data_IF_864178839221
#
_entry.id   IF_864178839221
#
_cell.length_a   1.000
_cell.length_b   1.000
_cell.length_c   1.000
_cell.angle_alpha   90.00
_cell.angle_beta   90.00
_cell.angle_gamma   90.00
#
_symmetry.space_group_name_H-M   'P 1'
#
loop_
_entity.id
_entity.type
_entity.pdbx_description
1 polymer ?
#
# COMPACT_ATOMS: atom_id res chain seq x y z
N UNK A 1 1.62 56.25 -0.54
CA UNK A 1 0.64 54.91 -1.30
C UNK A 1 1.76 53.74 -0.24
N UNK A 2 3.17 53.79 -0.79
CA UNK A 2 3.89 52.56 0.07
C UNK A 2 4.17 52.56 1.54
N UNK A 3 3.55 53.31 2.23
CA UNK A 3 3.57 53.45 3.64
C UNK A 3 2.04 52.52 4.08
N UNK A 4 1.37 52.46 2.89
CA UNK A 4 0.22 51.63 3.44
C UNK A 4 0.35 49.88 2.89
N UNK A 5 1.73 49.84 1.74
CA UNK A 5 2.20 48.62 1.57
C UNK A 5 3.06 47.77 2.60
N UNK A 6 3.77 48.52 3.03
CA UNK A 6 4.54 47.75 4.02
C UNK A 6 3.27 47.75 5.29
N UNK A 7 2.73 48.16 6.20
CA UNK A 7 1.36 48.10 7.17
C UNK A 7 1.15 46.46 6.85
N UNK A 8 0.97 46.65 5.14
CA UNK A 8 0.12 45.19 4.82
C UNK A 8 0.96 44.25 4.81
N UNK A 9 2.16 44.13 4.20
CA UNK A 9 2.97 43.21 4.52
C UNK A 9 3.37 42.75 5.87
N UNK A 10 3.41 43.85 6.64
CA UNK A 10 3.66 42.92 8.49
C UNK A 10 2.42 42.58 8.62
N UNK A 11 1.32 43.19 8.76
CA UNK A 11 0.23 42.09 8.86
C UNK A 11 0.01 40.94 8.57
N UNK A 12 0.31 40.99 6.62
CA UNK A 12 0.27 39.45 6.24
C UNK A 12 1.21 38.21 7.06
N UNK A 13 2.61 38.72 6.95
CA UNK A 13 3.43 38.68 7.60
C UNK A 13 3.06 37.71 8.99
N UNK A 14 2.48 38.35 10.16
CA UNK A 14 2.24 38.34 11.58
C UNK A 14 1.00 37.39 11.11
N UNK A 15 0.02 37.29 10.30
CA UNK A 15 -1.09 36.07 10.35
C UNK A 15 -0.39 34.96 9.81
N UNK A 16 0.54 34.59 8.93
CA UNK A 16 0.99 33.67 8.19
C UNK A 16 2.31 33.46 9.70
N UNK A 17 2.57 33.88 10.28
CA UNK A 17 3.58 33.64 11.25
C UNK A 17 2.80 32.63 12.77
N UNK A 18 1.46 33.42 13.03
CA UNK A 18 0.74 32.67 13.84
C UNK A 18 -0.16 31.70 13.14
N UNK A 19 -0.70 31.43 12.03
CA UNK A 19 -0.71 30.42 11.41
C UNK A 19 0.11 29.36 11.70
N UNK A 20 1.45 29.55 11.07
CA UNK A 20 2.97 28.53 10.90
C UNK A 20 2.66 28.15 13.03
N UNK A 21 2.22 28.87 13.39
CA UNK A 21 2.48 28.24 15.32
C UNK A 21 1.61 27.75 15.78
N UNK A 22 0.15 28.14 15.14
CA UNK A 22 -1.02 27.08 15.35
C UNK A 22 -0.97 25.71 14.76
N UNK A 23 -0.43 25.41 13.48
CA UNK A 23 -0.35 24.38 13.22
C UNK A 23 0.74 23.30 13.90
N UNK A 24 2.29 23.91 14.11
CA UNK A 24 2.94 23.54 14.81
C UNK A 24 2.42 23.17 16.16
N UNK A 25 1.65 23.88 16.80
CA UNK A 25 1.33 23.15 18.23
C UNK A 25 0.19 22.30 18.17
N UNK A 26 -0.69 22.48 17.48
CA UNK A 26 -1.59 21.77 16.75
C UNK A 26 -0.99 20.11 16.73
N UNK A 27 0.09 20.20 15.39
CA UNK A 27 0.39 19.06 15.20
C UNK A 27 1.05 18.39 16.53
N UNK A 28 1.72 19.11 17.25
CA UNK A 28 2.94 17.92 18.48
C UNK A 28 2.42 17.78 19.57
N UNK A 29 1.84 18.70 19.80
CA UNK A 29 0.58 18.99 21.07
C UNK A 29 -0.61 18.12 21.16
N UNK A 30 -1.10 18.22 20.08
CA UNK A 30 -2.77 17.82 20.28
C UNK A 30 -2.99 16.64 19.77
N UNK A 31 -2.62 16.36 18.24
CA UNK A 31 -2.20 15.63 17.49
C UNK A 31 -0.90 14.32 17.69
N UNK A 32 -0.29 14.63 18.60
CA UNK A 32 0.88 13.70 18.56
C UNK A 32 2.29 13.38 17.82
N UNK A 33 1.59 13.99 16.64
CA UNK A 33 2.21 14.06 14.92
C UNK A 33 3.49 14.83 14.54
N UNK A 34 4.30 14.55 13.26
CA UNK A 34 4.94 15.37 12.82
C UNK A 34 4.45 16.68 12.30
N UNK A 35 4.95 18.10 12.21
CA UNK A 35 4.76 19.04 11.94
C UNK A 35 4.47 18.75 10.06
N UNK A 36 5.98 18.24 9.79
CA UNK A 36 5.42 17.62 8.18
C UNK A 36 4.41 17.09 7.89
N UNK A 37 3.92 16.00 8.60
CA UNK A 37 2.63 15.11 8.28
C UNK A 37 1.64 15.88 7.98
N UNK A 38 1.37 17.08 9.18
CA UNK A 38 0.36 17.59 9.25
C UNK A 38 0.49 18.91 7.92
N UNK A 39 1.51 19.62 7.35
CA UNK A 39 1.58 20.24 6.54
C UNK A 39 1.08 19.60 5.70
N UNK A 40 1.40 18.13 5.07
CA UNK A 40 1.26 17.54 3.83
C UNK A 40 -0.33 17.24 4.00
N UNK A 41 -0.59 16.65 5.07
CA UNK A 41 -2.21 16.51 5.03
C UNK A 41 -2.90 17.83 4.59
N UNK A 42 -2.66 18.51 4.95
CA UNK A 42 -3.22 20.23 4.54
C UNK A 42 -3.33 20.53 2.87
N UNK A 43 -1.83 20.11 2.86
CA UNK A 43 -1.48 20.67 1.40
C UNK A 43 -2.48 19.68 -0.07
N UNK A 44 -2.66 17.94 0.73
CA UNK A 44 -3.23 17.38 0.21
C UNK A 44 -4.91 17.69 0.24
N UNK A 45 -5.12 18.30 1.02
CA UNK A 45 -7.02 18.75 1.22
C UNK A 45 -7.16 20.02 -0.01
N UNK A 46 -6.42 20.52 -0.34
CA UNK A 46 -6.17 21.60 -1.07
C UNK A 46 -6.49 21.44 -2.32
N UNK A 47 -6.18 19.94 -3.51
CA UNK A 47 -5.97 19.53 -3.90
C UNK A 47 -8.02 19.33 -4.69
N UNK A 48 -8.44 20.05 -5.37
CA UNK A 48 -9.83 20.10 -6.11
C UNK A 48 -10.58 18.64 -6.08
N UNK A 49 -9.96 17.64 -5.98
CA UNK A 49 -10.28 16.41 -6.84
C UNK A 49 -8.94 15.44 -5.59
N UNK A 50 -9.66 13.68 -5.12
CA UNK A 50 -9.58 13.36 -4.30
C UNK A 50 -8.31 12.73 -5.75
N UNK A 51 -6.85 12.16 -5.38
CA UNK A 51 -5.90 11.82 -6.07
C UNK A 51 -6.73 9.91 -6.95
N UNK A 52 -7.45 9.39 -6.46
CA UNK A 52 -8.07 8.00 -7.25
C UNK A 52 -9.37 8.44 -7.50
N UNK A 53 -10.16 9.43 -7.54
CA UNK A 53 -11.13 10.16 -8.25
C UNK A 53 -10.81 10.01 -9.63
N UNK A 54 -10.79 9.14 -10.46
CA UNK A 54 -11.01 9.27 -12.09
C UNK A 54 -12.07 9.85 -12.34
N UNK A 55 -12.63 11.05 -12.04
CA UNK A 55 -14.23 11.52 -12.75
C UNK A 55 -14.88 10.91 -11.89
N UNK A 56 -16.64 11.03 -11.91
CA UNK A 56 -18.16 10.52 -11.70
C UNK A 56 -18.42 9.58 -12.20
N UNK A 57 -17.46 8.82 -13.34
CA UNK A 57 -17.95 7.59 -14.42
C UNK A 57 -16.76 7.59 -15.19
N UNK A 58 -16.38 6.87 -14.13
CA UNK A 58 -15.32 5.09 -14.19
C UNK A 58 -15.53 4.39 -15.13
N UNK A 59 -17.73 4.10 -15.33
CA UNK A 59 -17.98 3.78 -16.53
C UNK A 59 -17.83 4.33 -18.15
N UNK A 60 -17.04 5.65 -17.78
CA UNK A 60 -17.09 6.05 -19.39
C UNK A 60 -15.90 5.13 -19.73
N UNK A 61 -16.76 4.63 -20.91
CA UNK A 61 -15.95 4.01 -21.75
C UNK A 61 -14.13 4.30 -22.57
N UNK A 62 -14.13 5.85 -22.22
CA UNK A 62 -12.97 6.27 -22.83
C UNK A 62 -11.74 6.21 -21.31
N UNK A 63 -12.34 6.23 -20.61
CA UNK A 63 -11.23 5.82 -19.09
C UNK A 63 -11.18 4.35 -19.13
N UNK A 64 -12.26 3.34 -19.55
CA UNK A 64 -11.51 1.73 -19.54
C UNK A 64 -11.16 1.66 -20.97
N UNK A 65 -11.19 2.22 -22.32
CA UNK A 65 -10.37 2.07 -23.61
C UNK A 65 -8.93 2.49 -22.88
N UNK A 66 -8.70 3.80 -22.09
CA UNK A 66 -7.23 4.02 -21.91
C UNK A 66 -6.66 3.16 -20.96
N UNK A 67 -7.40 2.65 -20.18
CA UNK A 67 -6.48 1.72 -18.87
C UNK A 67 -6.38 0.27 -19.40
N UNK A 68 -7.61 -0.11 -20.57
CA UNK A 68 -7.19 -1.35 -21.31
C UNK A 68 -6.15 -1.65 -21.87
N UNK A 69 -6.08 -0.33 -22.99
CA UNK A 69 -4.83 -0.06 -23.74
C UNK A 69 -3.70 -0.08 -22.87
N UNK A 70 -3.69 0.93 -21.66
CA UNK A 70 -1.96 0.83 -20.91
C UNK A 70 -1.75 -0.21 -20.35
N UNK A 71 -2.83 -1.10 -19.55
CA UNK A 71 -2.61 -1.78 -18.76
C UNK A 71 -2.23 -3.70 -19.48
N UNK A 72 -2.30 -3.26 -21.04
CA UNK A 72 -1.75 -4.43 -21.90
C UNK A 72 -0.50 -4.41 -22.41
N UNK A 73 -0.04 -3.23 -22.06
CA UNK A 73 1.62 -2.77 -22.19
C UNK A 73 2.35 -3.42 -21.61
N UNK A 74 3.73 -3.50 -21.85
CA UNK A 74 4.64 -4.11 -20.51
C UNK A 74 5.15 -2.82 -20.03
N UNK A 75 5.02 -3.09 -18.58
CA UNK A 75 5.03 -2.27 -17.84
C UNK A 75 6.72 -1.34 -17.83
N UNK A 76 6.99 -0.61 -18.28
CA UNK A 76 8.99 0.15 -17.94
C UNK A 76 8.93 1.23 -17.19
N UNK A 77 9.77 0.90 -16.68
CA UNK A 77 10.63 1.95 -15.49
C UNK A 77 11.34 3.06 -16.21
N UNK A 78 10.99 4.12 -16.28
CA UNK A 78 12.02 5.44 -16.75
C UNK A 78 12.75 5.17 -16.11
N UNK A 79 13.96 4.96 -17.52
CA UNK A 79 15.80 4.40 -17.81
C UNK A 79 16.10 5.72 -16.68
N UNK A 80 15.62 6.94 -16.32
CA UNK A 80 16.77 7.61 -15.07
C UNK A 80 16.30 6.96 -13.64
N UNK A 81 14.59 6.19 -13.59
CA UNK A 81 14.67 5.65 -12.16
C UNK A 81 15.36 4.65 -12.75
N UNK A 82 15.43 4.02 -13.65
CA UNK A 82 15.95 2.49 -13.57
C UNK A 82 17.88 2.58 -13.08
N UNK A 83 18.26 3.33 -13.75
CA UNK A 83 19.81 3.60 -13.42
C UNK A 83 20.25 4.59 -12.21
N UNK A 84 19.43 5.14 -11.69
CA UNK A 84 19.63 5.65 -10.08
C UNK A 84 18.82 4.24 -9.36
N UNK A 85 18.49 3.54 -9.61
CA UNK A 85 18.19 2.35 -8.60
C UNK A 85 18.40 1.13 -8.98
N UNK A 86 19.57 1.05 -9.91
CA UNK A 86 20.27 -0.04 -10.95
C UNK A 86 19.37 -1.41 -10.42
N UNK A 87 18.33 -1.17 -11.07
CA UNK A 87 17.08 -2.70 -11.08
C UNK A 87 17.31 -3.07 -12.55
N UNK A 88 17.50 -4.36 -12.33
CA UNK A 88 17.35 -5.43 -13.57
C UNK A 88 16.38 -5.68 -14.16
N UNK A 89 16.56 -5.01 -15.39
CA UNK A 89 15.27 -5.10 -16.37
C UNK A 89 14.81 -6.86 -16.38
N UNK A 90 13.05 -7.08 -16.37
CA UNK A 90 12.29 -8.24 -16.59
C UNK A 90 13.34 -9.11 -17.41
N UNK A 91 14.06 -10.26 -17.48
CA UNK A 91 14.64 -11.13 -18.13
C UNK A 91 13.25 -12.20 -18.82
N UNK A 92 12.02 -12.07 -18.10
CA UNK A 92 10.80 -13.99 -18.35
C UNK A 92 9.69 -13.06 -18.75
N UNK A 93 8.66 -13.43 -19.27
CA UNK A 93 7.30 -13.00 -19.50
C UNK A 93 6.78 -12.71 -18.39
N UNK A 94 7.27 -12.99 -17.20
CA UNK A 94 6.03 -12.64 -16.17
C UNK A 94 6.64 -11.03 -15.47
N UNK A 95 7.24 -10.45 -16.05
CA UNK A 95 7.38 -8.96 -15.40
C UNK A 95 7.66 -8.33 -14.47
N UNK A 96 8.41 -9.78 -13.82
CA UNK A 96 8.89 -9.23 -12.72
C UNK A 96 10.59 -8.50 -12.48
N UNK A 97 10.15 -7.51 -11.38
CA UNK A 97 11.20 -6.22 -11.54
C UNK A 97 12.08 -7.13 -10.21
N UNK A 98 13.74 -7.29 -10.43
CA UNK A 98 14.19 -7.59 -9.39
C UNK A 98 14.96 -6.54 -8.70
N UNK A 99 14.92 -6.64 -7.68
CA UNK A 99 16.11 -5.85 -6.62
C UNK A 99 16.92 -6.24 -6.05
N UNK A 100 17.83 -6.50 -5.93
CA UNK A 100 19.18 -7.13 -4.94
C UNK A 100 19.78 -5.81 -4.28
N UNK A 101 19.62 -6.20 -2.86
CA UNK A 101 20.98 -5.98 -2.15
C UNK A 101 22.23 -5.53 -2.76
N UNK A 102 22.67 -4.70 -2.16
CA UNK A 102 24.43 -4.49 -2.73
C UNK A 102 25.33 -5.04 -2.34
N UNK A 103 25.16 -5.35 -1.03
CA UNK A 103 26.13 -6.34 0.31
C UNK A 103 25.54 -6.68 0.98
N UNK A 104 26.62 -7.88 1.08
CA UNK A 104 26.01 -9.25 2.20
C UNK A 104 25.25 -10.44 0.96
N UNK A 105 25.57 -11.78 2.12
CA UNK A 105 24.99 -12.91 1.51
C UNK A 105 23.06 -12.50 1.66
N UNK A 106 22.55 -12.91 0.52
CA UNK A 106 21.11 -13.15 0.00
C UNK A 106 20.11 -13.58 1.68
N UNK A 107 19.61 -12.92 2.18
CA UNK A 107 19.14 -13.51 3.40
C UNK A 107 17.36 -13.95 3.76
N UNK A 108 17.44 -12.84 2.72
CA UNK A 108 15.73 -12.69 2.16
C UNK A 108 15.27 -12.74 0.72
N UNK A 109 13.81 -13.16 0.76
CA UNK A 109 13.18 -12.92 -0.72
C UNK A 109 11.85 -12.22 -0.27
N UNK A 110 11.58 -10.99 -1.20
CA UNK A 110 10.46 -10.24 -0.55
C UNK A 110 9.76 -9.75 -1.95
N UNK A 111 8.76 -11.00 -1.73
CA UNK A 111 7.79 -10.56 -2.68
C UNK A 111 6.81 -9.49 -2.60
N UNK A 112 7.51 -8.20 -3.31
CA UNK A 112 6.40 -6.61 -3.18
C UNK A 112 5.48 -6.48 -3.45
N UNK A 113 4.02 -7.24 -3.21
CA UNK A 113 3.00 -6.56 -4.65
C UNK A 113 2.78 -5.07 -4.24
N UNK A 114 2.47 -4.26 -5.20
CA UNK A 114 2.36 -2.76 -5.36
C UNK A 114 0.98 -2.52 -4.98
N UNK A 115 0.49 -1.63 -4.74
CA UNK A 115 -0.78 -0.52 -4.79
C UNK A 115 -1.12 0.04 -6.03
N UNK A 116 -2.31 0.32 -6.06
CA UNK A 116 -2.67 1.08 -7.31
C UNK A 116 -4.19 0.68 -7.78
N UNK A 117 -4.71 -0.11 -6.82
CA UNK A 117 -6.57 -0.31 -6.35
C UNK A 117 -6.73 -1.28 -7.79
N UNK A 118 -5.62 -2.21 -7.86
CA UNK A 118 -6.07 -3.47 -9.05
C UNK A 118 -5.76 -2.95 -10.45
N UNK A 119 -5.77 -1.15 -10.73
CA UNK A 119 -6.09 -0.72 -11.51
C UNK A 119 -5.16 0.38 -12.40
N UNK A 120 -3.98 0.65 -11.10
CA UNK A 120 -2.76 1.55 -11.68
C UNK A 120 -1.27 0.22 -11.31
N UNK A 121 -0.67 1.05 -12.28
CA UNK A 121 0.80 0.73 -12.26
C UNK A 121 1.21 0.98 -11.04
N UNK A 122 2.54 0.31 -10.76
CA UNK A 122 3.47 0.97 -10.12
C UNK A 122 3.72 2.41 -10.35
N UNK A 123 4.07 3.01 -9.25
CA UNK A 123 4.76 4.87 -9.02
C UNK A 123 6.05 4.66 -8.48
N UNK A 124 6.70 5.68 -9.04
CA UNK A 124 8.21 5.68 -8.47
C UNK A 124 8.41 5.39 -6.99
N UNK A 125 7.25 5.81 -5.76
CA UNK A 125 7.69 5.89 -4.61
C UNK A 125 7.80 4.12 -4.45
N UNK A 126 6.92 3.67 -5.11
CA UNK A 126 6.60 1.71 -4.74
C UNK A 126 8.38 1.33 -5.02
N UNK A 127 8.62 1.77 -6.34
CA UNK A 127 9.46 1.27 -6.94
C UNK A 127 11.11 1.82 -5.92
N UNK A 128 11.11 3.03 -5.51
CA UNK A 128 12.31 3.54 -3.90
C UNK A 128 12.02 2.61 -2.88
N UNK A 129 10.49 2.14 -2.28
CA UNK A 129 10.79 1.54 -1.29
C UNK A 129 11.08 0.46 -1.53
N UNK A 130 10.83 -0.63 -2.58
CA UNK A 130 11.53 -1.85 -3.28
C UNK A 130 13.37 -2.02 -3.27
N UNK A 131 13.85 -0.77 -3.41
CA UNK A 131 14.78 -0.50 -4.07
C UNK A 131 15.56 -0.27 -2.08
N UNK A 132 14.74 0.23 -1.46
CA UNK A 132 15.63 0.84 0.11
C UNK A 132 15.46 -0.84 0.69
N UNK A 133 14.53 -1.24 0.54
CA UNK A 133 13.84 -2.45 0.97
C UNK A 133 15.23 -3.51 0.86
N UNK A 134 15.80 -3.61 -0.42
CA UNK A 134 16.42 -4.17 -0.61
C UNK A 134 18.15 -4.01 -0.27
N UNK A 135 18.39 -2.88 -0.04
CA UNK A 135 19.34 -2.31 0.27
C UNK A 135 19.34 -2.72 1.60
N UNK A 136 18.26 -2.65 2.39
CA UNK A 136 18.29 -2.13 4.05
C UNK A 136 18.00 -3.92 4.79
N UNK A 137 17.54 -4.90 3.65
CA UNK A 137 17.80 -6.55 4.64
C UNK A 137 18.96 -7.19 4.13
N UNK A 138 19.67 -6.75 3.10
CA UNK A 138 20.94 -7.40 1.96
C UNK A 138 20.26 -8.37 1.58
N UNK A 139 18.79 -8.36 0.87
CA UNK A 139 17.97 -9.31 0.66
C UNK A 139 17.69 -9.09 -1.17
N UNK A 140 16.61 -10.12 -1.50
CA UNK A 140 16.03 -9.66 -2.88
C UNK A 140 14.50 -9.22 -3.00
N UNK A 141 14.03 -8.33 -3.39
CA UNK A 141 12.78 -7.52 -3.41
C UNK A 141 12.54 -8.30 -4.98
N UNK A 142 11.15 -8.78 -5.00
CA UNK A 142 10.63 -9.25 -6.43
C UNK A 142 9.03 -8.78 -6.33
N UNK A 143 9.94 -7.35 -7.67
CA UNK A 143 7.84 -6.54 -7.73
C UNK A 143 7.29 -7.03 -8.68
N UNK A 144 6.20 -7.97 -9.11
CA UNK A 144 5.70 -8.58 -9.90
C UNK A 144 5.22 -7.29 -10.58
N UNK A 145 4.82 -7.57 -11.98
CA UNK A 145 4.00 -6.34 -12.27
C UNK A 145 3.19 -7.20 -12.89
N UNK A 146 1.82 -7.22 -11.82
CA UNK A 146 0.76 -7.85 -11.53
C UNK A 146 -0.41 -7.78 -12.79
N UNK A 147 -1.07 -8.55 -13.61
CA UNK A 147 -2.32 -8.54 -14.65
C UNK A 147 -3.35 -6.95 -13.46
N UNK A 148 -3.87 -6.13 -14.62
CA UNK A 148 -4.11 -5.45 -14.23
C UNK A 148 -5.42 -5.03 -14.88
N UNK A 149 -6.86 -4.86 -13.74
CA UNK A 149 -8.41 -4.38 -14.23
C UNK A 149 -7.80 -3.19 -15.04
N UNK A 150 -9.05 -3.19 -16.11
CA UNK A 150 -9.70 -3.61 -16.29
C UNK A 150 -9.61 -4.63 -17.49
N UNK A 151 -9.08 -4.91 -17.64
CA UNK A 151 -8.50 -6.04 -18.90
C UNK A 151 -8.48 -7.89 -18.18
N UNK A 152 -7.98 -7.63 -16.95
CA UNK A 152 -8.00 -8.76 -16.02
C UNK A 152 -8.62 -8.74 -14.78
N UNK A 153 -8.60 -9.62 -13.98
CA UNK A 153 -9.14 -9.55 -12.34
C UNK A 153 -8.77 -10.84 -11.99
N UNK A 154 -9.29 -11.00 -10.76
CA UNK A 154 -8.38 -11.33 -9.53
C UNK A 154 -7.67 -12.84 -9.89
N UNK A 155 -8.73 -13.55 -11.05
CA UNK A 155 -8.08 -15.39 -11.27
C UNK A 155 -6.49 -15.24 -11.92
N UNK A 156 -6.53 -14.22 -13.17
CA UNK A 156 -5.43 -13.86 -13.85
C UNK A 156 -4.07 -13.37 -12.29
N UNK A 157 -4.56 -12.63 -11.72
CA UNK A 157 -3.80 -12.41 -10.51
C UNK A 157 -3.33 -13.19 -10.18
N UNK A 158 -4.14 -13.87 -9.27
CA UNK A 158 -4.13 -15.29 -8.38
C UNK A 158 -2.57 -16.61 -9.24
N UNK A 159 -3.12 -16.95 -10.46
CA UNK A 159 -2.45 -17.35 -11.19
C UNK A 159 -1.10 -17.39 -12.00
N UNK A 160 -0.78 -15.80 -11.77
CA UNK A 160 0.49 -15.56 -12.07
C UNK A 160 1.46 -15.48 -10.75
N UNK A 161 0.72 -15.03 -9.42
CA UNK A 161 1.13 -15.38 -8.12
C UNK A 161 1.70 -16.54 -7.58
N UNK A 162 0.75 -17.63 -7.84
CA UNK A 162 0.83 -18.99 -7.57
C UNK A 162 2.19 -19.43 -8.42
N UNK A 163 2.49 -19.36 -9.52
CA UNK A 163 3.27 -19.73 -10.59
C UNK A 163 4.78 -18.69 -10.19
N UNK A 164 4.64 -17.89 -9.67
CA UNK A 164 5.63 -16.79 -9.16
C UNK A 164 6.48 -17.36 -7.61
N UNK A 165 5.57 -17.69 -7.00
CA UNK A 165 5.84 -18.46 -5.16
C UNK A 165 6.34 -19.51 -5.93
N UNK A 166 5.52 -20.53 -6.95
CA UNK A 166 6.30 -21.79 -6.63
C UNK A 166 7.85 -21.61 -7.30
N UNK A 167 7.60 -20.77 -8.06
CA UNK A 167 9.51 -20.52 -9.01
C UNK A 167 9.94 -19.74 -7.70
N UNK A 168 10.00 -19.13 -6.64
CA UNK A 168 10.46 -18.71 -5.41
C UNK A 168 11.11 -19.99 -4.57
N UNK A 169 9.89 -21.13 -4.25
CA UNK A 169 10.30 -22.03 -3.73
C UNK A 169 11.35 -23.03 -4.36
N UNK A 170 11.76 -22.93 -5.45
CA UNK A 170 12.96 -22.80 -5.91
C UNK A 170 14.49 -23.16 -5.30
N UNK A 171 14.56 -21.80 -4.94
CA UNK A 171 15.59 -20.88 -4.74
C UNK A 171 15.46 -20.81 -3.37
N UNK A 172 14.49 -20.36 -2.42
CA UNK A 172 14.38 -19.81 -1.26
C UNK A 172 13.14 -21.01 -0.68
N UNK A 173 13.67 -20.88 1.17
CA UNK A 173 13.21 -21.80 1.78
C UNK A 173 12.06 -20.82 2.38
N UNK A 174 10.62 -21.49 2.84
CA UNK A 174 9.44 -20.45 3.21
C UNK A 174 10.26 -19.79 4.03
N UNK A 175 10.66 -20.26 5.02
CA UNK A 175 10.90 -19.17 6.52
C UNK A 175 11.85 -17.96 5.97
N UNK A 176 12.37 -17.99 4.92
CA UNK A 176 13.38 -16.85 4.12
C UNK A 176 12.07 -15.99 3.27
N UNK A 177 10.88 -15.90 3.40
CA UNK A 177 10.04 -15.66 2.09
C UNK A 177 9.45 -14.77 3.10
N UNK A 178 9.20 -12.98 2.41
CA UNK A 178 8.22 -11.88 3.01
C UNK A 178 7.46 -11.56 1.79
N UNK A 179 5.82 -11.77 2.06
CA UNK A 179 4.85 -10.79 1.55
C UNK A 179 5.02 -9.38 1.66
N UNK A 180 5.19 -8.70 1.18
CA UNK A 180 5.17 -6.78 1.78
C UNK A 180 3.98 -6.68 0.52
N UNK A 181 3.27 -5.95 1.07
CA UNK A 181 2.43 -5.05 -0.07
C UNK A 181 1.72 -3.86 0.71
N UNK A 182 1.29 -2.71 -0.55
CA UNK A 182 0.38 -1.45 -0.15
C UNK A 182 -0.33 -1.53 -0.87
N UNK A 183 -1.97 -0.96 0.45
CA UNK A 183 -2.56 -0.94 -0.70
C UNK A 183 -3.52 -1.94 -1.06
N UNK A 184 -3.68 -1.91 -2.30
CA UNK A 184 -4.67 -3.77 -2.97
C UNK A 184 -3.41 -4.35 -2.70
N UNK A 185 -2.54 -4.01 -3.25
CA UNK A 185 -1.01 -5.10 -2.84
C UNK A 185 -0.99 -5.92 -1.63
N UNK A 186 -1.77 -4.99 -0.72
CA UNK A 186 -1.36 -5.22 0.74
C UNK A 186 -2.49 -6.10 1.06
N UNK A 187 -3.66 -6.09 0.38
CA UNK A 187 -4.79 -7.04 0.29
C UNK A 187 -4.36 -8.28 0.06
N UNK A 188 -3.79 -8.18 -1.35
CA UNK A 188 -3.60 -8.99 -2.48
C UNK A 188 -2.49 -9.97 -1.50
N UNK A 189 -1.26 -9.65 -0.80
CA UNK A 189 -0.64 -9.97 0.13
C UNK A 189 -1.06 -11.12 1.09
N UNK A 190 -2.16 -11.07 1.99
CA UNK A 190 -2.83 -11.54 2.66
C UNK A 190 -3.90 -13.17 1.64
N UNK A 191 -4.54 -12.64 0.57
CA UNK A 191 -5.22 -12.83 -0.30
C UNK A 191 -4.60 -14.28 -0.81
N UNK A 192 -3.29 -13.72 -1.48
CA UNK A 192 -1.84 -14.91 -1.78
C UNK A 192 -1.71 -16.12 -0.81
N UNK A 193 -1.06 -15.42 0.38
CA UNK A 193 -1.38 -16.43 1.77
C UNK A 193 -2.59 -17.52 1.62
N UNK A 194 -4.06 -16.53 2.08
CA UNK A 194 -4.76 -17.62 1.92
C UNK A 194 -5.20 -18.75 1.20
N UNK A 195 -5.14 -17.91 -0.09
CA UNK A 195 -4.52 -19.13 -1.49
C UNK A 195 -3.96 -19.94 -1.23
N UNK A 196 -2.39 -19.92 -0.83
CA UNK A 196 -1.48 -21.25 -0.26
C UNK A 196 -1.84 -22.46 0.18
N UNK A 197 -3.06 -21.46 1.06
CA UNK A 197 -3.07 -22.85 2.12
C UNK A 197 -4.70 -24.06 1.38
N UNK A 198 -5.12 -23.44 0.51
CA UNK A 198 -6.27 -24.22 -0.37
C UNK A 198 -5.51 -25.04 -1.59
N UNK A 199 -4.15 -25.00 -1.55
CA UNK A 199 -3.19 -25.45 -2.47
C UNK A 199 -1.65 -26.20 -2.05
N UNK A 200 -2.22 -26.50 -0.75
CA UNK A 200 -1.52 -27.30 0.22
C UNK A 200 0.34 -26.13 -0.14
N UNK A 201 0.61 -25.35 -0.27
CA UNK A 201 1.86 -24.76 -0.35
C UNK A 201 1.78 -24.49 0.91
N UNK A 202 3.68 -24.21 1.34
CA UNK A 202 3.99 -23.32 2.66
C UNK A 202 4.03 -22.33 2.61
N UNK A 203 3.78 -21.72 4.30
CA UNK A 203 3.51 -20.37 4.17
C UNK A 203 4.99 -19.81 4.13
N UNK A 204 5.13 -17.98 3.78
CA UNK A 204 6.26 -17.36 3.98
C UNK A 204 6.28 -17.16 5.46
N UNK A 205 7.90 -16.55 5.70
CA UNK A 205 7.63 -15.90 7.09
C UNK A 205 7.13 -15.08 7.52
N UNK A 206 6.79 -14.14 7.06
CA UNK A 206 6.08 -12.87 7.30
C UNK A 206 5.01 -12.24 5.77
N UNK A 207 4.11 -11.63 6.85
CA UNK A 207 3.01 -11.44 5.64
C UNK A 207 3.20 -9.57 6.07
N UNK A 208 3.23 -8.56 5.35
CA UNK A 208 3.88 -7.21 6.28
C UNK A 208 2.64 -6.72 5.10
N UNK A 209 1.57 -5.96 5.60
CA UNK A 209 0.50 -5.16 4.73
C UNK A 209 0.59 -4.17 5.22
N UNK A 210 0.79 -2.73 4.02
CA UNK A 210 0.69 -1.49 4.57
C UNK A 210 -0.68 -0.82 3.82
N UNK A 211 -1.42 -0.31 4.78
CA UNK A 211 -2.91 0.26 4.68
C UNK A 211 -3.64 -0.56 3.49
N UNK A 212 -3.84 -1.78 3.98
CA UNK A 212 -4.51 -2.76 3.22
C UNK A 212 -5.94 -2.49 2.42
N UNK A 213 -6.02 -2.95 0.94
CA UNK A 213 -7.50 -3.14 0.61
C UNK A 213 -8.01 -4.57 1.06
N UNK A 214 -8.55 -4.60 2.30
CA UNK A 214 -8.88 -6.21 2.97
C UNK A 214 -10.49 -6.36 2.62
N UNK A 215 -11.57 -5.30 2.31
CA UNK A 215 -13.05 -5.48 1.83
C UNK A 215 -12.85 -4.70 0.19
N UNK A 216 -13.08 -5.13 -1.01
CA UNK A 216 -12.71 -4.35 -2.56
C UNK A 216 -14.10 -3.94 -2.39
N UNK A 217 -15.49 -3.77 -2.04
CA UNK A 217 -16.85 -3.92 -1.92
C UNK A 217 -16.60 -2.44 -0.57
N UNK A 218 -15.75 -2.12 0.02
CA UNK A 218 -15.73 -1.10 0.50
C UNK A 218 -17.00 -0.86 1.25
N UNK A 219 -17.56 -1.87 2.37
CA UNK A 219 -19.14 -2.30 2.84
C UNK A 219 -19.14 -1.73 4.02
N UNK A 220 -18.11 -1.70 4.63
CA UNK A 220 -17.78 -1.23 6.01
C UNK A 220 -18.92 0.09 6.71
N UNK A 221 -19.90 0.42 7.23
CA UNK A 221 -21.17 1.28 7.48
C UNK A 221 -19.67 2.44 8.55
N UNK A 222 -18.86 2.34 8.83
CA UNK A 222 -17.98 3.36 9.59
C UNK A 222 -16.97 4.15 8.59
N UNK A 223 -16.95 4.01 7.22
CA UNK A 223 -16.22 4.76 5.95
C UNK A 223 -16.68 5.78 5.63
N UNK A 224 -18.09 5.86 6.07
CA UNK A 224 -19.00 7.28 6.08
C UNK A 224 -17.98 8.54 6.49
N UNK A 225 -17.57 8.10 8.35
CA UNK A 225 -16.96 8.96 9.24
C UNK A 225 -15.42 9.10 8.52
N UNK A 226 -14.89 8.68 7.78
CA UNK A 226 -13.28 8.88 7.50
C UNK A 226 -13.65 8.88 5.67
N UNK A 227 -14.12 9.02 5.09
CA UNK A 227 -14.27 9.37 3.90
C UNK A 227 -14.09 11.02 3.72
N UNK A 228 -14.61 11.99 4.70
CA UNK A 228 -15.13 12.85 4.57
C UNK A 228 -13.27 14.04 5.03
N UNK A 229 -12.63 12.93 5.34
CA UNK A 229 -11.22 13.21 6.17
C UNK A 229 -10.30 12.72 5.67
N UNK A 230 -10.18 11.53 4.81
CA UNK A 230 -9.40 10.88 3.55
C UNK A 230 -9.47 12.05 2.48
N UNK A 231 -7.88 12.37 2.20
CA UNK A 231 -7.57 13.53 1.06
C UNK A 231 -7.10 12.66 -0.16
N UNK A 232 -7.01 11.29 0.23
CA UNK A 232 -6.61 10.74 -1.16
C UNK A 232 -7.44 9.65 -1.90
N UNK A 233 -8.33 9.13 -1.21
CA UNK A 233 -9.31 7.74 -1.55
C UNK A 233 -10.54 8.40 -1.26
N UNK A 234 -11.08 7.95 -2.81
CA UNK A 234 -12.25 7.85 -2.81
C UNK A 234 -13.47 6.73 -2.97
N UNK A 235 -14.57 6.24 -2.12
CA UNK A 235 -15.04 5.54 -1.95
C UNK A 235 -15.80 4.78 -3.47
N UNK A 236 -16.24 5.62 -3.96
CA UNK A 236 -16.68 5.28 -5.09
C UNK A 236 -15.86 4.57 -5.97
N UNK A 237 -15.00 5.39 -6.34
CA UNK A 237 -14.19 5.39 -7.71
C UNK A 237 -13.07 3.58 -7.09
N UNK A 238 -13.37 3.65 -5.92
CA UNK A 238 -12.36 2.15 -5.21
C UNK A 238 -13.49 1.06 -6.01
N UNK A 239 -14.65 1.13 -5.46
CA UNK A 239 -15.45 0.51 -5.53
C UNK A 239 -16.00 -0.20 -7.09
N UNK A 240 -15.77 0.97 -7.97
CA UNK A 240 -15.95 1.03 -9.48
C UNK A 240 -14.80 -0.21 -9.95
N UNK A 241 -13.49 0.36 -9.66
CA UNK A 241 -12.17 -0.47 -9.58
C UNK A 241 -12.04 -1.84 -9.25
N UNK A 242 -12.42 -1.61 -8.31
CA UNK A 242 -12.02 -2.93 -7.28
C UNK A 242 -13.31 -3.83 -6.83
N UNK A 243 -14.57 -3.29 -6.63
CA UNK A 243 -15.40 -3.87 -6.35
C UNK A 243 -16.24 -4.33 -7.94
N UNK A 244 -16.30 -4.13 -9.02
CA UNK A 244 -16.36 -4.34 -10.15
C UNK A 244 -15.67 -4.76 -11.00
N UNK A 245 -14.42 -3.87 -11.71
CA UNK A 245 -13.51 -4.85 -12.63
C UNK A 245 -13.48 -5.98 -12.63
N UNK A 246 -12.16 -5.32 -10.91
CA UNK A 246 -11.26 -6.37 -10.29
C UNK A 246 -11.36 -7.81 -9.84
N UNK A 247 -12.93 -7.75 -9.13
CA UNK A 247 -13.59 -8.61 -8.44
C UNK A 247 -14.82 -9.41 -10.05
N UNK A 248 -15.10 -8.79 -10.75
CA UNK A 248 -15.67 -9.03 -12.15
C UNK A 248 -17.28 -9.47 -11.76
N UNK A 249 -17.61 -10.30 -11.71
CA UNK A 249 -18.74 -11.76 -11.95
C UNK A 249 -18.55 -12.46 -10.29
N UNK A 250 -17.23 -11.76 -9.24
CA UNK A 250 -17.41 -12.18 -7.91
C UNK A 250 -17.92 -11.41 -7.01
N UNK A 251 -18.59 -12.11 -6.02
CA UNK A 251 -19.28 -11.37 -4.80
C UNK A 251 -18.27 -10.54 -4.40
N UNK A 252 -18.24 -9.66 -4.09
CA UNK A 252 -17.21 -8.09 -3.11
C UNK A 252 -16.70 -8.89 -1.85
N UNK A 253 -17.20 -9.70 -1.48
CA UNK A 253 -17.41 -10.28 0.02
C UNK A 253 -16.35 -11.92 -0.27
N UNK A 254 -16.13 -12.34 -1.62
CA UNK A 254 -15.47 -13.51 -1.59
C UNK A 254 -13.78 -13.06 -1.08
N UNK A 255 -13.20 -14.76 -0.40
CA UNK A 255 -12.12 -13.87 -0.09
C UNK A 255 -11.30 -13.85 -1.08
N UNK A 256 -11.29 -14.61 -2.08
CA UNK A 256 -10.35 -14.41 -3.05
C UNK A 256 -9.79 -12.91 -3.61
N UNK A 257 -11.46 -11.96 -3.10
CA UNK A 257 -10.80 -10.57 -3.49
C UNK A 257 -10.96 -9.90 -2.45
N UNK A 258 -11.51 -10.02 -1.10
CA UNK A 258 -11.54 -9.49 0.18
C UNK A 258 -10.90 -10.31 0.91
N UNK A 259 -9.59 -10.39 1.74
CA UNK A 259 -9.28 -10.80 2.38
C UNK A 259 -9.99 -10.68 3.86
N UNK A 260 -10.27 -9.64 4.45
CA UNK A 260 -11.05 -9.83 5.85
C UNK A 260 -12.60 -10.77 5.52
N UNK A 261 -12.69 -11.58 4.59
CA UNK A 261 -14.03 -12.31 4.86
C UNK A 261 -13.21 -14.21 5.13
N UNK A 262 -12.36 -14.41 4.54
CA UNK A 262 -11.21 -15.50 4.36
C UNK A 262 -11.30 -16.58 5.75
N UNK A 263 -9.96 -17.55 5.91
CA UNK A 263 -9.58 -18.32 6.54
C UNK A 263 -8.13 -17.73 7.06
N UNK A 264 -7.93 -16.68 8.46
CA UNK A 264 -6.73 -16.21 8.54
C UNK A 264 -5.90 -17.10 9.40
N UNK A 265 -6.50 -18.53 9.58
CA UNK A 265 -5.86 -19.35 10.64
C UNK A 265 -4.85 -19.88 9.89
N UNK A 266 -3.55 -20.13 10.60
CA UNK A 266 -2.11 -20.90 10.39
C UNK A 266 -1.24 -19.74 9.27
N UNK A 267 -1.94 -18.60 8.51
CA UNK A 267 -0.90 -18.32 7.73
C UNK A 267 0.13 -17.60 8.38
N UNK A 268 1.46 -17.22 7.25
CA UNK A 268 2.55 -16.66 8.01
C UNK A 268 2.25 -15.71 9.05
N UNK A 269 3.16 -14.96 9.85
CA UNK A 269 3.19 -13.45 10.76
C UNK A 269 2.81 -12.56 10.26
N UNK A 270 1.47 -12.15 10.44
CA UNK A 270 0.55 -10.63 9.94
C UNK A 270 1.13 -9.40 10.48
N UNK A 271 1.68 -9.03 10.38
CA UNK A 271 2.05 -7.35 10.23
C UNK A 271 0.58 -6.50 9.37
N UNK A 272 0.34 -5.48 10.38
CA UNK A 272 -0.85 -4.58 9.58
C UNK A 272 0.02 -3.12 9.94
N UNK A 273 0.13 -2.37 8.49
CA UNK A 273 0.58 -0.72 9.12
C UNK A 273 -0.52 0.21 8.63
N UNK A 274 -1.46 0.87 9.51
CA UNK A 274 -2.31 1.46 8.63
C UNK A 274 -2.72 3.00 9.55
N UNK A 275 -2.97 4.23 8.73
CA UNK A 275 -3.09 5.89 9.43
C UNK A 275 -4.33 5.68 9.32
N UNK A 276 -4.77 6.25 10.29
CA UNK A 276 -6.54 6.50 10.72
C UNK A 276 -6.86 7.95 10.08
N UNK A 277 -6.53 8.24 8.83
CA UNK A 277 -6.84 9.22 7.99
C UNK A 277 -6.67 8.76 6.80
N UNK A 278 -7.57 7.14 6.50
CA UNK A 278 -8.29 6.83 5.67
C UNK A 278 -9.27 5.56 5.64
N UNK A 279 -10.10 5.73 4.37
CA UNK A 279 -11.76 5.22 4.78
C UNK A 279 -11.28 3.55 4.89
N UNK A 280 -9.94 3.16 4.76
CA UNK A 280 -9.43 1.48 4.68
C UNK A 280 -8.90 1.00 6.36
N UNK A 281 -9.16 2.10 7.48
CA UNK A 281 -8.85 1.82 8.21
C UNK A 281 -9.95 1.42 9.36
N UNK A 282 -11.23 1.62 8.90
CA UNK A 282 -12.36 0.51 9.62
C UNK A 282 -12.30 -0.81 9.63
N UNK A 283 -11.64 -1.00 8.24
CA UNK A 283 -11.54 -2.31 7.89
C UNK A 283 -10.42 -3.14 8.21
N UNK A 284 -9.17 -2.59 8.47
CA UNK A 284 -8.22 -2.83 9.31
C UNK A 284 -8.23 -2.66 10.77
N UNK A 285 -9.36 -2.30 11.55
CA UNK A 285 -10.01 -2.23 12.99
C UNK A 285 -10.83 -3.61 12.71
N UNK A 286 -11.35 -3.93 11.67
CA UNK A 286 -12.49 -5.17 12.10
C UNK A 286 -11.61 -6.15 11.78
N UNK A 287 -9.99 -6.84 11.02
CA UNK A 287 -9.49 -7.79 10.39
C UNK A 287 -8.56 -7.51 11.75
N UNK A 288 -8.02 -6.83 12.99
CA UNK A 288 -7.42 -6.65 13.95
C UNK A 288 -9.05 -7.69 14.85
N UNK A 289 -9.50 -7.09 14.77
CA UNK A 289 -10.80 -7.70 16.21
C UNK A 289 -11.41 -8.81 15.64
N UNK A 290 -11.07 -9.37 14.59
CA UNK A 290 -11.48 -10.87 13.62
C UNK A 290 -10.10 -11.68 14.23
N UNK A 291 -9.25 -11.46 14.44
CA UNK A 291 -7.78 -12.20 14.30
C UNK A 291 -8.07 -12.21 16.07
N UNK A 292 -8.17 -11.16 16.91
CA UNK A 292 -8.34 -11.56 17.87
C UNK A 292 -8.80 -12.29 18.98
N UNK A 293 -10.68 -12.60 17.84
CA UNK A 293 -11.90 -13.12 18.42
C UNK A 293 -11.67 -15.01 18.10
N UNK A 294 -10.33 -14.86 17.39
CA UNK A 294 -9.73 -16.35 16.59
C UNK A 294 -8.46 -16.47 17.55
N UNK A 295 -8.01 -15.73 18.41
CA UNK A 295 -6.80 -16.13 19.40
C UNK A 295 -5.67 -15.74 18.49
N UNK A 296 -6.07 -15.49 17.33
CA UNK A 296 -4.87 -15.10 16.43
C UNK A 296 -3.89 -13.65 16.80
N UNK A 297 -2.57 -13.81 17.03
CA UNK A 297 -1.71 -12.51 17.46
C UNK A 297 -1.53 -12.03 15.79
N UNK A 298 -1.48 -10.88 16.09
CA UNK A 298 -1.11 -10.07 14.80
C UNK A 298 -0.21 -8.70 15.31
N UNK A 299 0.95 -8.09 14.54
CA UNK A 299 0.90 -6.76 14.51
C UNK A 299 0.08 -6.02 13.78
N UNK A 300 -0.44 -4.83 14.86
CA UNK A 300 -0.97 -4.16 14.74
C UNK A 300 -0.49 -2.90 14.80
N UNK A 301 0.38 -2.01 13.79
CA UNK A 301 0.75 -1.16 14.17
C UNK A 301 -0.33 0.40 13.48
N UNK A 302 -1.01 0.80 14.12
CA UNK A 302 -1.84 2.28 14.01
C UNK A 302 -1.26 3.52 13.94
N UNK A 303 -1.27 4.29 13.26
CA UNK A 303 -0.51 5.78 12.93
C UNK A 303 -1.63 6.74 12.54
N UNK A 304 -1.63 7.53 14.12
CA UNK A 304 -2.76 8.59 14.70
C UNK A 304 -2.34 9.78 13.53
N UNK A 305 -3.75 10.10 12.47
CA UNK A 305 -3.63 10.92 11.39
C UNK A 305 -3.27 10.72 10.20
N UNK A 306 -1.89 9.82 10.14
CA UNK A 306 -1.70 9.70 8.46
C UNK A 306 -2.42 8.76 7.67
N UNK A 307 -2.57 9.69 6.22
CA UNK A 307 -3.15 9.52 5.20
C UNK A 307 -2.78 8.47 4.40
N UNK A 308 -3.71 7.79 3.85
CA UNK A 308 -3.64 6.47 2.88
C UNK A 308 -2.28 6.56 2.32
N UNK A 309 -1.22 5.52 2.71
CA UNK A 309 -0.07 4.87 2.25
C UNK A 309 0.80 6.03 2.03
N UNK A 310 0.83 6.29 3.37
CA UNK A 310 1.61 7.35 3.96
C UNK A 310 3.66 6.38 3.88
N UNK A 311 3.43 5.47 3.47
CA UNK A 311 4.75 4.69 3.56
C UNK A 311 5.97 5.50 2.42
N UNK A 312 5.22 6.25 1.08
CA UNK A 312 6.07 6.71 0.25
C UNK A 312 6.15 8.33 0.38
N UNK A 313 5.28 8.76 1.53
CA UNK A 313 5.40 10.27 1.77
C UNK A 313 6.55 10.39 2.47
N UNK A 314 7.44 11.98 1.91
CA UNK A 314 8.49 12.13 3.02
C UNK A 314 8.20 13.14 4.20
N UNK A 315 7.76 12.20 4.78
CA UNK A 315 7.72 12.38 6.19
C UNK A 315 8.50 11.72 7.36
N UNK A 316 8.57 11.93 8.32
CA UNK A 316 9.42 11.13 9.70
C UNK A 316 8.74 10.06 9.87
N UNK A 317 6.79 9.79 9.96
CA UNK A 317 5.96 8.87 10.22
C UNK A 317 6.42 7.65 9.10
N UNK A 318 7.04 7.86 7.59
CA UNK A 318 7.49 6.84 6.94
C UNK A 318 8.66 6.65 7.24
N UNK A 319 9.97 6.81 8.08
CA UNK A 319 11.07 6.64 8.17
C UNK A 319 10.83 5.63 9.90
N UNK A 320 9.67 5.80 10.48
CA UNK A 320 9.91 5.00 12.02
C UNK A 320 8.83 3.82 11.18
N UNK A 321 7.96 3.99 10.61
CA UNK A 321 7.57 3.15 9.95
C UNK A 321 8.17 1.65 9.32
N UNK A 322 9.39 2.25 8.26
CA UNK A 322 10.22 1.40 7.94
C UNK A 322 10.97 0.67 8.85
N UNK A 323 11.45 1.46 9.59
CA UNK A 323 12.18 1.12 10.95
C UNK A 323 11.63 -0.17 11.74
N UNK A 324 10.46 -0.43 11.97
CA UNK A 324 9.50 -1.19 12.35
C UNK A 324 9.37 -2.43 11.89
N UNK A 325 9.37 -2.15 10.12
CA UNK A 325 9.16 -2.95 9.07
C UNK A 325 10.39 -3.96 8.95
N UNK A 326 11.57 -3.20 9.23
CA UNK A 326 13.12 -3.65 9.36
C UNK A 326 12.96 -4.38 10.65
N UNK A 327 12.79 -4.53 11.31
CA UNK A 327 12.89 -4.92 12.89
C UNK A 327 12.03 -6.02 12.85
N UNK A 328 10.81 -5.88 12.05
CA UNK A 328 9.66 -7.49 11.92
C UNK A 328 10.92 -8.81 10.94
N UNK A 329 11.47 -7.95 9.86
CA UNK A 329 12.17 -8.83 8.69
C UNK A 329 13.00 -9.81 9.84
N UNK A 330 14.34 -8.83 10.71
CA UNK A 330 15.46 -9.15 11.04
C UNK A 330 15.05 -9.54 12.57
N UNK A 331 14.29 -9.84 13.15
CA UNK A 331 13.93 -10.08 14.07
C UNK A 331 13.22 -12.15 13.81
N UNK A 332 13.83 -12.83 14.57
CA UNK A 332 12.65 -14.13 14.26
C UNK A 332 11.86 -13.64 15.99
N UNK A 333 10.85 -13.50 15.59
CA UNK A 333 9.77 -13.23 16.88
C UNK A 333 10.07 -14.25 17.90
N UNK A 334 9.99 -13.92 18.57
CA UNK A 334 9.06 -14.64 19.94
C UNK A 334 9.33 -12.95 20.47
N UNK A 335 8.06 -12.34 20.42
CA UNK A 335 7.63 -11.12 21.47
C UNK A 335 6.14 -11.79 21.43
N UNK A 336 5.74 -12.16 22.74
CA UNK A 336 4.86 -12.65 23.09
C UNK A 336 3.44 -12.04 24.12
#
# INVERSE_FOLDING_TARGET
>A
MEVNILKLKHVLTSVALLGAAAVTVKARYVEKRSVGSKILENLLRLQPKKMFSPYKHAENLVTYDYYAHKNNQPWSMNARLANKYDVEVPTTYDQTYEFHGKYGDQRYTVIYLHGGCFWNQPLGMQVRLARKLADTISGTVLMPIYPLAPTHDYKDVLSMLDELYRSVLKTTTPDKIIFLGNSAGGGLALTLAEYLKTVDLPQPKDIIALSPVLDVGLTNEEIDHYEAADPILDRYSLQVMMGHYYAKNTSTTDWHVSPLYGDIANLGHIAIFVGTREILYPDAVKFRDKAQAQGIHLNFFEYPYMVHDFFGLPIPETEQAFDQIIRLIEAPIELG
#
